data_IF_961652062415
#
_entry.id   IF_961652062415
#
_cell.length_a   1.000
_cell.length_b   1.000
_cell.length_c   1.000
_cell.angle_alpha   90.00
_cell.angle_beta   90.00
_cell.angle_gamma   90.00
#
_symmetry.space_group_name_H-M   'P 1'
#
loop_
_entity.id
_entity.type
_entity.pdbx_description
1 polymer ?
#
# COMPACT_ATOMS: atom_id res chain seq x y z
N UNK A 1 20.77 13.00 5.34
CA UNK A 1 19.95 11.80 5.81
C UNK A 1 20.18 10.95 4.80
N UNK A 2 20.36 9.50 5.24
CA UNK A 2 20.98 8.49 4.28
C UNK A 2 19.31 8.28 3.47
N UNK A 3 19.02 8.75 2.16
CA UNK A 3 17.83 8.21 1.35
C UNK A 3 17.94 7.08 1.38
N UNK A 4 16.71 6.69 2.24
CA UNK A 4 15.99 5.41 1.54
C UNK A 4 16.08 4.50 0.56
N UNK A 5 17.20 3.65 0.32
CA UNK A 5 16.72 3.41 -0.85
C UNK A 5 15.39 2.90 -1.18
N UNK A 6 14.75 3.14 -1.86
CA UNK A 6 13.14 2.92 -2.32
C UNK A 6 13.39 1.53 -3.42
N UNK A 7 13.44 -0.02 -2.85
CA UNK A 7 12.98 -1.17 -3.23
C UNK A 7 11.65 -1.53 -3.96
N UNK A 8 12.02 -1.41 -5.53
CA UNK A 8 10.81 -1.95 -6.21
C UNK A 8 10.22 -3.20 -6.00
N UNK A 9 9.27 -3.19 -5.72
CA UNK A 9 8.29 -5.05 -5.75
C UNK A 9 7.30 -5.39 -6.89
N UNK A 10 7.09 -6.13 -7.40
CA UNK A 10 5.96 -6.44 -8.22
C UNK A 10 5.07 -7.50 -7.79
N UNK A 11 4.06 -7.78 -7.82
CA UNK A 11 2.69 -8.16 -7.20
C UNK A 11 1.79 -8.36 -8.25
N UNK A 12 1.54 -9.69 -7.83
CA UNK A 12 0.41 -10.26 -8.65
C UNK A 12 -0.58 -9.97 -8.16
N UNK A 13 -1.94 -9.35 -8.27
CA UNK A 13 -3.17 -8.98 -8.29
C UNK A 13 -4.33 -9.52 -9.12
N UNK A 14 -5.49 -9.50 -8.38
CA UNK A 14 -6.56 -9.22 -9.71
C UNK A 14 -6.76 -8.69 -10.43
N UNK A 15 -7.48 -8.79 -11.28
CA UNK A 15 -8.02 -7.57 -11.98
C UNK A 15 -8.92 -6.66 -11.68
N UNK A 16 -9.91 -7.11 -10.73
CA UNK A 16 -10.85 -6.66 -9.81
C UNK A 16 -9.71 -5.88 -8.58
N UNK A 17 -8.86 -6.35 -7.89
CA UNK A 17 -8.51 -5.36 -6.98
C UNK A 17 -7.45 -4.63 -7.97
N UNK A 18 -6.89 -4.43 -9.39
CA UNK A 18 -6.66 -3.41 -9.64
C UNK A 18 -7.35 -2.52 -10.00
N UNK A 19 -8.27 -2.80 -10.68
CA UNK A 19 -9.23 -1.89 -11.28
C UNK A 19 -10.08 -0.64 -9.50
N UNK A 20 -10.13 -1.97 -8.29
CA UNK A 20 -10.58 -0.87 -7.01
C UNK A 20 -9.32 -0.13 -7.14
N UNK A 21 -7.80 -0.43 -6.45
CA UNK A 21 -6.99 0.59 -6.22
C UNK A 21 -6.72 1.63 -7.12
N UNK A 22 -7.16 1.36 -8.72
CA UNK A 22 -7.32 2.38 -9.68
C UNK A 22 -8.07 3.47 -9.15
N UNK A 23 -9.53 3.42 -8.86
CA UNK A 23 -10.89 4.16 -9.02
C UNK A 23 -10.55 4.79 -7.57
N UNK A 24 -10.43 4.36 -6.34
CA UNK A 24 -9.76 4.81 -5.44
C UNK A 24 -8.91 5.73 -4.81
N UNK A 25 -7.41 5.12 -5.90
CA UNK A 25 -6.61 6.71 -5.60
C UNK A 25 -7.00 7.50 -6.58
N UNK A 26 -7.45 7.20 -7.88
CA UNK A 26 -7.79 8.36 -8.50
C UNK A 26 -9.38 9.19 -7.86
N UNK A 27 -9.94 8.94 -6.85
CA UNK A 27 -11.30 9.39 -6.57
C UNK A 27 -9.88 9.98 -5.43
N UNK A 28 -9.50 10.09 -4.66
CA UNK A 28 -8.28 10.50 -3.19
C UNK A 28 -7.22 11.36 -4.44
N UNK A 29 -7.37 11.49 -5.23
CA UNK A 29 -6.11 12.12 -5.97
C UNK A 29 -4.57 11.76 -5.87
N UNK A 30 -3.98 10.54 -5.70
CA UNK A 30 -2.68 10.11 -5.19
C UNK A 30 -2.40 9.08 -6.00
N UNK A 31 -1.37 8.84 -6.26
CA UNK A 31 -0.83 7.44 -6.95
C UNK A 31 -1.37 6.45 -6.60
N UNK A 32 -1.15 5.55 -7.35
CA UNK A 32 -1.41 3.89 -6.84
C UNK A 32 -0.41 3.37 -5.87
N UNK A 33 1.05 3.63 -6.64
CA UNK A 33 1.69 3.35 -5.52
C UNK A 33 1.96 3.93 -3.83
N UNK A 34 1.32 5.24 -3.65
CA UNK A 34 1.23 5.82 -2.94
C UNK A 34 0.10 4.72 -2.07
N UNK A 35 -1.16 4.66 -2.43
CA UNK A 35 -2.09 4.49 -2.13
C UNK A 35 -1.56 2.23 -1.62
N UNK A 36 -0.81 1.64 -2.23
CA UNK A 36 -0.35 0.36 -1.69
C UNK A 36 0.51 0.81 -0.65
N UNK A 37 1.18 1.70 -0.77
CA UNK A 37 1.82 1.75 0.40
C UNK A 37 1.38 1.60 1.98
N UNK A 38 0.64 2.86 1.72
CA UNK A 38 -0.75 3.08 2.82
C UNK A 38 -1.62 1.89 3.37
N UNK A 39 -1.90 1.25 2.32
CA UNK A 39 -2.66 -0.15 3.04
C UNK A 39 -1.87 -1.01 3.78
N UNK A 40 -0.33 -1.21 2.93
CA UNK A 40 0.73 -2.19 3.21
C UNK A 40 1.14 -1.59 4.81
N UNK A 41 1.46 -0.07 5.03
CA UNK A 41 1.26 0.74 6.33
C UNK A 41 0.63 0.09 7.66
N UNK A 42 -0.83 0.25 7.22
CA UNK A 42 -1.66 -0.16 7.93
C UNK A 42 -2.34 -1.04 8.61
N UNK A 43 -1.58 -2.53 7.69
CA UNK A 43 -2.06 -3.45 7.61
C UNK A 43 -0.72 -4.20 8.59
N UNK A 44 0.25 -3.67 8.44
CA UNK A 44 2.02 -4.03 9.32
C UNK A 44 1.11 -3.62 10.62
N UNK A 45 0.67 -1.94 10.75
CA UNK A 45 0.40 -1.40 11.93
C UNK A 45 -0.32 -2.51 12.87
N UNK A 46 -1.24 -2.72 12.40
CA UNK A 46 -2.71 -3.61 12.77
C UNK A 46 -1.80 -5.51 13.85
N UNK A 47 -0.93 -5.41 12.87
CA UNK A 47 -0.69 -6.73 13.32
C UNK A 47 0.35 -6.42 14.81
N UNK A 48 1.19 -5.12 14.66
CA UNK A 48 1.70 -4.94 15.86
C UNK A 48 1.02 -4.84 16.87
N UNK A 49 -0.23 -4.16 16.93
CA UNK A 49 -1.09 -4.09 18.12
C UNK A 49 -1.59 -5.03 18.63
N UNK A 50 -1.72 -6.02 17.17
CA UNK A 50 -2.26 -7.18 18.13
C UNK A 50 -1.41 -8.22 18.65
N UNK A 51 0.09 -8.48 17.84
CA UNK A 51 1.10 -9.10 19.16
C UNK A 51 1.12 -8.47 20.88
N UNK A 52 1.43 -7.03 21.11
CA UNK A 52 1.26 -6.73 21.65
C UNK A 52 0.08 -6.73 23.22
N UNK A 53 -0.97 -7.13 22.81
CA UNK A 53 -1.91 -8.25 23.80
C UNK A 53 -1.98 -9.64 24.33
#
# INVERSE_FOLDING_TARGET
>A
MATEKFEHATFYLTREQVNEIKELARKNQISRSALVRMIIREYLAKQVEDKDK
#
